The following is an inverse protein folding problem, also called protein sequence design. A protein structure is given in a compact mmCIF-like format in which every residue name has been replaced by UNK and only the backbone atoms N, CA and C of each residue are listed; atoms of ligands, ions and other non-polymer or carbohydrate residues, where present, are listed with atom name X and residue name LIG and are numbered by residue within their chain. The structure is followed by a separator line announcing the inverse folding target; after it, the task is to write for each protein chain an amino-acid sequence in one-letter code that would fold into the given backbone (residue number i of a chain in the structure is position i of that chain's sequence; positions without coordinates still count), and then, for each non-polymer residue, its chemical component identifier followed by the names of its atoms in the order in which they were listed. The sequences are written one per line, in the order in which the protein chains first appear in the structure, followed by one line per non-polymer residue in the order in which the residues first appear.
data_IF_487325983763
#
_entry.id   IF_487325983763
#
_cell.length_a   1.000
_cell.length_b   1.000
_cell.length_c   1.000
_cell.angle_alpha   90.00
_cell.angle_beta   90.00
_cell.angle_gamma   90.00
#
_symmetry.space_group_name_H-M   'P 1'
#
loop_
_entity.id
_entity.type
_entity.pdbx_description
1 polymer ?
#
# COMPACT_ATOMS: atom_id res chain seq x y z
N UNK A 1 -8.15 -10.69 -27.16
CA UNK A 1 -8.47 -10.90 -25.83
C UNK A 1 -8.24 -9.74 -24.92
N UNK A 2 -9.44 -8.90 -25.32
CA UNK A 2 -9.53 -7.54 -24.06
C UNK A 2 -8.36 -7.83 -22.83
N UNK A 3 -6.96 -7.62 -22.62
CA UNK A 3 -6.73 -7.27 -21.35
C UNK A 3 -7.36 -6.79 -20.34
N UNK A 4 -7.64 -7.83 -19.36
CA UNK A 4 -8.36 -7.69 -17.94
C UNK A 4 -8.19 -6.40 -17.36
N UNK A 5 -8.74 -5.06 -17.20
CA UNK A 5 -8.33 -4.21 -16.78
C UNK A 5 -7.70 -4.38 -15.74
N UNK A 6 -6.32 -3.40 -15.57
CA UNK A 6 -5.74 -3.50 -14.43
C UNK A 6 -6.27 -2.83 -12.97
N UNK A 7 -6.29 -3.92 -12.24
CA UNK A 7 -7.18 -3.68 -11.25
C UNK A 7 -5.62 -4.16 -9.59
N UNK A 8 -5.75 -3.28 -8.79
CA UNK A 8 -5.33 -3.29 -7.66
C UNK A 8 -6.00 -3.33 -6.32
N UNK A 9 -5.59 -4.39 -5.34
CA UNK A 9 -6.63 -4.31 -4.11
C UNK A 9 -5.25 -3.52 -3.24
N UNK A 10 -5.93 -2.18 -2.71
CA UNK A 10 -5.03 -0.96 -2.09
C UNK A 10 -4.71 -1.25 -0.41
N UNK A 11 -5.71 -1.98 0.52
CA UNK A 11 -5.43 -2.30 1.17
C UNK A 11 -7.37 -1.76 2.14
N UNK A 12 -6.63 -2.00 3.47
CA UNK A 12 -7.95 -0.66 4.14
C UNK A 12 -8.53 0.08 3.96
N UNK A 13 -10.06 0.66 4.29
CA UNK A 13 -10.30 1.87 3.70
C UNK A 13 -9.88 3.16 4.56
N UNK A 14 -9.13 2.85 6.01
CA UNK A 14 -8.53 4.08 6.79
C UNK A 14 -6.73 4.42 6.20
N UNK A 15 -6.19 3.38 5.54
CA UNK A 15 -4.76 2.93 5.08
C UNK A 15 -5.15 4.45 4.55
N UNK A 16 -3.80 5.04 4.36
CA UNK A 16 -2.95 6.22 3.94
C UNK A 16 -2.36 5.44 2.54
N UNK A 17 -3.08 6.16 0.93
CA UNK A 17 -1.47 6.29 0.29
C UNK A 17 -0.76 7.28 -0.39
N UNK A 18 0.30 7.26 -0.66
CA UNK A 18 0.86 8.32 -1.54
C UNK A 18 0.68 8.85 -2.51
N UNK A 19 0.55 9.94 -2.97
CA UNK A 19 0.10 10.25 -4.25
C UNK A 19 1.05 11.80 -4.32
N UNK A 20 1.67 11.62 -5.29
CA UNK A 20 2.78 12.50 -5.89
C UNK A 20 4.09 12.54 -4.42
N UNK A 21 3.45 13.76 -4.09
CA UNK A 21 4.34 14.36 -2.58
C UNK A 21 3.33 14.45 -1.60
N UNK A 22 2.28 14.10 -1.78
CA UNK A 22 0.50 14.20 -0.48
C UNK A 22 0.79 12.90 -0.05
N UNK A 23 -0.30 12.78 0.80
CA UNK A 23 -1.23 11.35 1.23
C UNK A 23 -2.47 11.62 1.41
N UNK A 24 -3.48 10.86 0.52
CA UNK A 24 -4.87 10.84 0.75
C UNK A 24 -5.38 9.46 1.41
N UNK A 25 -6.34 9.30 1.84
CA UNK A 25 -6.90 8.18 2.84
C UNK A 25 -7.67 7.66 1.38
N UNK A 26 -7.57 5.76 1.28
CA UNK A 26 -8.35 4.75 0.29
C UNK A 26 -9.90 5.35 0.35
N UNK A 27 -10.12 5.42 1.48
CA UNK A 27 -11.60 5.60 1.46
C UNK A 27 -12.01 6.92 0.59
N UNK A 28 -10.98 7.93 0.47
CA UNK A 28 -11.20 9.19 0.11
C UNK A 28 -11.30 9.12 -1.74
N UNK A 29 -10.69 8.25 -1.98
CA UNK A 29 -10.67 7.56 -3.48
C UNK A 29 -11.77 7.48 -4.68
N UNK A 30 -11.66 8.13 -5.34
CA UNK A 30 -12.92 8.44 -6.44
C UNK A 30 -12.39 8.45 -7.58
N UNK A 31 -13.40 7.75 -8.97
CA UNK A 31 -12.85 7.71 -10.47
C UNK A 31 -12.60 8.91 -10.55
N UNK A 32 -11.98 8.97 -11.59
CA UNK A 32 -10.52 10.23 -12.12
C UNK A 32 -9.91 10.99 -10.92
N UNK A 33 -9.52 10.65 -9.74
CA UNK A 33 -8.45 11.02 -8.99
C UNK A 33 -7.20 10.03 -9.93
N UNK A 34 -5.96 11.02 -9.49
CA UNK A 34 -4.98 10.47 -9.62
C UNK A 34 -4.17 9.78 -8.46
N UNK A 35 -3.38 8.71 -8.97
CA UNK A 35 -2.81 7.84 -8.12
C UNK A 35 -1.42 7.58 -8.63
N UNK A 36 -0.41 7.43 -7.57
CA UNK A 36 1.18 6.95 -8.20
C UNK A 36 1.14 5.92 -8.16
N UNK A 37 1.66 4.94 -9.20
CA UNK A 37 2.33 3.38 -9.42
C UNK A 37 3.83 3.43 -9.04
N UNK A 38 4.41 2.61 -7.97
CA UNK A 38 5.95 2.84 -7.86
C UNK A 38 6.07 0.93 -8.14
N UNK A 39 7.48 0.84 -9.35
CA UNK A 39 8.02 0.02 -9.88
C UNK A 39 8.91 -0.76 -8.42
N UNK A 40 9.44 -2.05 -8.38
CA UNK A 40 10.28 -2.43 -7.72
C UNK A 40 11.99 -1.51 -7.80
N UNK A 41 12.01 -0.95 -8.66
CA UNK A 41 12.98 -0.60 -9.00
C UNK A 41 13.15 1.23 -9.01
N UNK A 42 11.76 1.42 -8.11
CA UNK A 42 11.49 3.03 -7.74
C UNK A 42 11.44 3.46 -8.56
N UNK A 43 10.44 2.97 -9.71
CA UNK A 43 10.18 4.08 -10.80
C UNK A 43 9.16 4.60 -10.56
N UNK A 44 8.47 5.50 -10.89
CA UNK A 44 7.13 6.25 -10.35
C UNK A 44 6.64 6.68 -11.75
N UNK A 45 5.07 6.40 -11.38
CA UNK A 45 4.19 7.16 -12.93
C UNK A 45 2.86 7.82 -12.64
N UNK A 46 2.50 8.38 -12.38
CA UNK A 46 0.87 9.02 -12.76
C UNK A 46 0.02 7.89 -13.17
N UNK A 47 -1.10 7.57 -12.94
CA UNK A 47 -2.56 6.99 -13.06
C UNK A 47 -4.05 7.44 -12.76
N UNK A 48 -4.71 7.31 -13.35
CA UNK A 48 -6.22 7.82 -13.09
C UNK A 48 -6.93 6.56 -12.39
N UNK A 49 -7.54 6.55 -11.33
CA UNK A 49 -8.39 5.80 -11.22
C UNK A 49 -9.88 5.41 -11.79
N UNK A 50 -9.96 4.44 -12.88
CA UNK A 50 -11.20 4.09 -13.26
C UNK A 50 -12.62 4.44 -12.51
N UNK A 51 -12.33 2.87 -10.94
CA UNK A 51 -13.08 2.89 -10.43
C UNK A 51 -12.58 2.86 -9.00
N UNK A 52 -13.43 3.14 -8.17
CA UNK A 52 -13.31 2.27 -6.64
C UNK A 52 -14.09 1.27 -5.92
N UNK A 53 -13.99 0.71 -5.53
CA UNK A 53 -14.68 -0.40 -5.26
C UNK A 53 -14.36 -1.18 -3.36
N UNK A 54 -14.92 -0.42 -2.73
CA UNK A 54 -15.32 -0.82 -0.89
C UNK A 54 -15.96 -2.32 -0.96
N UNK A 55 -15.26 -3.43 -0.30
CA UNK A 55 -15.57 -4.83 0.03
C UNK A 55 -15.30 -5.23 1.31
N UNK A 56 -16.38 -5.49 2.32
CA UNK A 56 -16.41 -6.65 3.46
C UNK A 56 -15.89 -7.92 3.01
N UNK A 57 -14.51 -7.68 3.36
CA UNK A 57 -13.35 -9.56 3.25
C UNK A 57 -12.80 -9.66 4.67
N UNK A 58 -12.43 -10.87 4.81
CA UNK A 58 -11.56 -11.12 6.08
C UNK A 58 -10.11 -10.80 5.27
N UNK A 59 -9.68 -10.03 6.55
CA UNK A 59 -8.41 -9.42 5.86
C UNK A 59 -7.23 -9.92 7.24
N UNK A 60 -5.96 -9.38 7.22
CA UNK A 60 -4.76 -10.43 7.66
C UNK A 60 -3.92 -9.06 7.77
N UNK A 61 -3.01 -9.04 9.49
CA UNK A 61 -2.33 -8.10 9.80
C UNK A 61 -0.95 -8.32 9.35
N UNK A 62 -0.05 -7.37 8.59
CA UNK A 62 0.97 -7.94 8.17
C UNK A 62 2.07 -6.76 9.23
N UNK A 63 2.71 -7.59 9.43
CA UNK A 63 3.81 -6.51 10.57
C UNK A 63 4.88 -6.62 9.98
N UNK A 64 5.96 -5.68 9.78
CA UNK A 64 7.16 -6.02 9.10
C UNK A 64 8.17 -5.04 10.15
N UNK A 65 9.60 -5.38 10.24
CA UNK A 65 10.48 -4.52 10.91
C UNK A 65 11.71 -4.29 9.87
N UNK A 66 12.02 -2.80 9.70
CA UNK A 66 12.42 -1.98 8.65
C UNK A 66 13.45 -0.94 9.71
N UNK A 67 14.50 -1.01 9.32
CA UNK A 67 15.70 0.28 9.60
C UNK A 67 15.05 0.35 11.50
N UNK A 68 15.05 -0.88 12.11
CA UNK A 68 14.32 -1.06 13.40
C UNK A 68 13.04 -0.21 14.30
N UNK A 69 12.63 0.19 12.58
CA UNK A 69 10.79 0.44 12.97
C UNK A 69 10.19 -0.79 12.18
N UNK A 70 9.02 -0.76 13.92
CA UNK A 70 7.81 -1.64 13.44
C UNK A 70 6.68 -1.29 12.59
N UNK A 71 6.43 -1.29 11.54
CA UNK A 71 5.14 -1.02 10.39
C UNK A 71 4.19 -2.24 10.53
N UNK A 72 2.66 -2.06 10.16
CA UNK A 72 2.10 -3.06 9.91
C UNK A 72 1.02 -2.39 9.00
N UNK A 73 0.05 -3.06 8.13
CA UNK A 73 -0.69 -2.90 7.44
C UNK A 73 -1.81 -3.84 7.41
N UNK A 74 -2.75 -3.07 7.53
CA UNK A 74 -4.15 -4.61 7.11
C UNK A 74 -4.68 -4.46 5.85
N UNK A 75 -4.23 -5.98 5.07
CA UNK A 75 -4.51 -6.00 3.72
C UNK A 75 -5.80 -7.60 3.50
N UNK A 76 -6.53 -7.31 2.59
CA UNK A 76 -7.26 -8.67 2.43
C UNK A 76 -6.52 -9.79 2.01
N UNK A 77 -7.57 -10.98 2.95
CA UNK A 77 -6.47 -12.34 2.86
C UNK A 77 -7.33 -13.07 1.74
N UNK A 78 -6.17 -12.92 0.88
CA UNK A 78 -6.36 -13.45 -0.56
C UNK A 78 -5.44 -13.62 -1.51
N UNK A 79 -4.94 -14.88 -1.87
CA UNK A 79 -3.98 -15.04 -3.13
C UNK A 79 -3.48 -13.89 -4.26
N UNK A 80 -4.75 -13.17 -4.52
CA UNK A 80 -4.57 -12.45 -5.50
C UNK A 80 -3.91 -11.01 -5.02
N UNK A 81 -4.00 -10.99 -3.40
CA UNK A 81 -3.63 -9.75 -3.15
C UNK A 81 -1.72 -10.25 -2.36
N UNK A 82 -0.81 -9.36 -3.60
CA UNK A 82 0.42 -9.20 -3.67
C UNK A 82 1.55 -8.53 -3.04
N UNK A 83 2.41 -8.60 -2.39
CA UNK A 83 4.05 -8.00 -1.92
C UNK A 83 5.20 -8.20 -2.78
N UNK A 84 5.80 -7.25 -2.90
CA UNK A 84 6.85 -7.32 -4.05
C UNK A 84 8.03 -7.77 -2.99
N UNK A 85 8.60 -9.12 -3.09
CA UNK A 85 9.22 -9.73 -2.34
C UNK A 85 11.11 -9.01 -2.47
N UNK A 86 11.74 -9.30 -1.79
CA UNK A 86 13.27 -8.79 -1.66
C UNK A 86 14.16 -9.10 -2.97
N UNK A 87 13.46 -9.98 -3.78
CA UNK A 87 13.47 -10.30 -5.27
C UNK A 87 12.94 -9.73 -6.08
N UNK A 88 12.06 -8.87 -5.78
CA UNK A 88 11.03 -7.99 -6.92
C UNK A 88 10.14 -9.36 -7.54
N UNK A 89 10.27 -10.38 -6.93
CA UNK A 89 8.76 -10.59 -7.43
C UNK A 89 7.03 -10.81 -6.47
N UNK A 90 6.09 -10.88 -6.71
CA UNK A 90 4.94 -10.39 -6.39
C UNK A 90 4.76 -12.05 -5.70
N UNK A 91 4.69 -11.99 -4.44
CA UNK A 91 4.43 -12.95 -3.26
C UNK A 91 3.10 -12.61 -2.38
N UNK A 92 2.08 -13.61 -3.34
CA UNK A 92 0.58 -13.60 -2.27
C UNK A 92 0.94 -13.32 -0.73
N UNK A 93 -0.43 -12.80 -0.38
CA UNK A 93 0.22 -12.06 1.35
C UNK A 93 -0.51 -13.58 1.84
N UNK A 94 -1.38 -14.65 1.67
CA UNK A 94 -1.52 -16.10 2.07
C UNK A 94 -0.75 -16.81 2.51
N UNK A 95 0.85 -17.03 0.96
CA UNK A 95 1.43 -17.39 1.44
C UNK A 95 3.25 -16.78 2.52
N UNK A 96 3.25 -15.69 2.84
CA UNK A 96 3.86 -14.93 3.52
C UNK A 96 3.93 -15.63 4.82
N UNK A 97 5.33 -15.59 5.30
CA UNK A 97 5.60 -16.20 6.79
C UNK A 97 6.86 -14.92 7.76
N UNK A 98 6.79 -15.45 9.05
CA UNK A 98 7.67 -14.54 9.25
C UNK A 98 9.09 -15.05 9.08
N UNK A 99 9.71 -14.13 8.86
CA UNK A 99 11.17 -14.29 8.24
C UNK A 99 11.32 -14.19 6.64
N UNK A 100 9.78 -13.90 5.95
CA UNK A 100 10.27 -13.34 4.85
C UNK A 100 10.23 -12.14 4.70
N UNK A 101 10.99 -11.49 3.49
CA UNK A 101 11.30 -9.76 3.49
C UNK A 101 10.49 -9.27 2.31
N UNK A 102 10.00 -8.51 2.70
CA UNK A 102 9.10 -7.14 1.25
C UNK A 102 9.69 -6.01 1.24
N UNK A 103 9.57 -5.52 0.20
CA UNK A 103 9.87 -4.45 -0.21
C UNK A 103 8.73 -3.30 0.54
N UNK A 104 9.48 -2.35 1.10
CA UNK A 104 8.66 -1.22 1.78
C UNK A 104 9.78 0.11 1.81
N UNK A 105 8.78 1.18 1.37
CA UNK A 105 8.87 2.13 1.13
C UNK A 105 9.30 3.36 2.66
N UNK A 106 10.05 3.62 3.12
CA UNK A 106 10.08 4.43 4.53
C UNK A 106 10.16 5.44 4.31
N UNK A 107 9.45 6.48 4.63
CA UNK A 107 9.89 8.14 4.85
C UNK A 107 10.44 8.43 6.05
N UNK A 108 11.70 8.86 6.08
CA UNK A 108 12.19 9.50 8.00
C UNK A 108 11.39 10.23 7.91
N UNK A 109 10.49 10.72 8.21
CA UNK A 109 8.97 11.84 8.94
C UNK A 109 7.50 11.52 8.65
N UNK A 110 7.28 10.88 9.66
CA UNK A 110 5.54 10.32 9.95
C UNK A 110 4.98 11.61 9.26
N UNK A 111 4.34 11.47 8.13
CA UNK A 111 3.64 12.13 7.34
C UNK A 111 2.02 12.16 8.12
N UNK A 112 1.66 13.92 8.72
CA UNK A 112 0.49 13.93 8.55
C UNK A 112 -0.07 14.87 8.63
N UNK A 113 -1.39 14.42 7.72
CA UNK A 113 -2.21 15.22 6.85
C UNK A 113 -1.51 15.86 6.01
N UNK A 114 -0.85 15.31 4.75
CA UNK A 114 -0.43 15.71 3.75
C UNK A 114 0.75 16.73 3.33
N UNK A 115 1.00 16.66 5.12
CA UNK A 115 2.59 18.20 5.32
C UNK A 115 3.59 17.08 6.16
N UNK A 116 4.66 17.22 5.75
CA UNK A 116 5.63 17.04 6.13
C UNK A 116 5.71 18.00 7.86
N UNK A 117 5.51 17.16 8.93
CA UNK A 117 5.68 17.15 10.06
C UNK A 117 6.46 16.24 11.10
N UNK A 118 7.87 17.07 11.39
CA UNK A 118 8.51 16.54 12.59
C UNK A 118 7.27 16.03 14.29
N UNK A 119 6.10 14.99 14.06
CA UNK A 119 5.70 14.81 15.10
C UNK A 119 5.47 13.30 15.53
N UNK A 120 5.62 13.10 16.58
CA UNK A 120 5.37 11.48 16.94
C UNK A 120 3.78 11.02 17.65
N UNK A 121 3.09 10.48 16.49
CA UNK A 121 1.82 10.26 16.82
C UNK A 121 2.02 8.58 17.02
N UNK A 122 1.21 8.25 18.42
CA UNK A 122 1.30 6.84 18.76
C UNK A 122 -0.79 6.51 18.00
N UNK A 123 -0.83 5.79 17.07
CA UNK A 123 -2.08 5.19 16.61
C UNK A 123 -1.71 3.90 17.31
N UNK A 124 -2.78 3.65 17.89
CA UNK A 124 -3.59 2.46 18.83
C UNK A 124 -4.21 1.67 18.11
#
# INVERSE_FOLDING_TARGET
MAARPFRVNAGAVHAYIRVGEKTRYLSELKSGDEVTIVSKDGLSRSAIVGRAKIEKRPMILIEAEADGVLISTLLQNAETIKLVSSDGTPRPVTELKAGDEVLVHLEEAARHFGMKIEESIVER
#
